data_IF_126849742695
#
_entry.id   IF_126849742695
#
_cell.length_a   1.000
_cell.length_b   1.000
_cell.length_c   1.000
_cell.angle_alpha   90.00
_cell.angle_beta   90.00
_cell.angle_gamma   90.00
#
_symmetry.space_group_name_H-M   'P 1'
#
loop_
_entity.id
_entity.type
_entity.pdbx_description
1 polymer ?
#
# COMPACT_ATOMS: atom_id res chain seq x y z
N UNK A 1 -1.84 21.93 2.25
CA UNK A 1 -1.16 20.91 1.15
C UNK A 1 -1.09 19.61 1.75
N UNK A 2 -0.32 19.45 2.84
CA UNK A 2 -0.74 17.51 3.61
C UNK A 2 -2.21 16.61 3.33
N UNK A 3 -3.42 17.10 3.78
CA UNK A 3 -4.78 16.49 3.36
C UNK A 3 -4.88 15.92 1.87
N UNK A 4 -4.34 17.81 1.14
CA UNK A 4 -5.12 17.45 -0.45
C UNK A 4 -4.33 16.29 -1.06
N UNK A 5 -3.30 15.81 -0.42
CA UNK A 5 -2.62 15.15 -2.02
C UNK A 5 -3.00 13.62 -0.96
N UNK A 6 -3.07 13.49 0.23
CA UNK A 6 -3.69 12.07 0.48
C UNK A 6 -4.94 11.77 0.28
N UNK A 7 -6.05 13.48 -0.04
CA UNK A 7 -7.57 13.17 -0.13
C UNK A 7 -7.33 12.84 -1.90
N UNK A 8 -6.00 13.54 -2.89
CA UNK A 8 -6.39 13.37 -4.34
C UNK A 8 -5.85 11.21 -4.13
N UNK A 9 -5.18 10.99 -3.72
CA UNK A 9 -4.77 9.67 -3.99
C UNK A 9 -5.94 8.69 -3.53
N UNK A 10 -6.56 8.75 -2.05
CA UNK A 10 -7.83 8.53 -2.37
C UNK A 10 -9.00 8.49 -3.51
N UNK A 11 -9.19 9.80 -3.62
CA UNK A 11 -9.97 10.24 -4.67
C UNK A 11 -10.08 9.16 -5.77
N UNK A 12 -8.43 9.23 -6.55
CA UNK A 12 -8.27 8.67 -7.65
C UNK A 12 -8.51 7.03 -7.54
N UNK A 13 -8.01 6.09 -6.44
CA UNK A 13 -8.30 5.10 -5.94
C UNK A 13 -10.00 4.76 -6.23
N UNK A 14 -10.59 5.94 -5.41
CA UNK A 14 -11.88 5.55 -5.51
C UNK A 14 -12.33 5.60 -6.95
N UNK A 15 -12.13 6.52 -8.03
CA UNK A 15 -12.01 6.71 -9.03
C UNK A 15 -11.71 5.16 -9.88
N UNK A 16 -11.13 4.64 -9.71
CA UNK A 16 -10.35 3.69 -9.94
C UNK A 16 -11.50 2.74 -9.62
N UNK A 17 -11.32 2.02 -8.57
CA UNK A 17 -12.34 0.91 -8.11
C UNK A 17 -13.61 0.82 -8.70
N UNK A 18 -14.09 2.58 -9.02
CA UNK A 18 -15.73 2.85 -9.77
C UNK A 18 -15.51 2.13 -10.83
N UNK A 19 -14.57 1.91 -11.49
CA UNK A 19 -14.22 1.83 -13.27
C UNK A 19 -14.11 0.30 -13.02
N UNK A 20 -13.66 -0.35 -12.40
CA UNK A 20 -12.80 -1.89 -13.08
C UNK A 20 -13.88 -2.42 -12.14
N UNK A 21 -14.29 -1.88 -10.73
CA UNK A 21 -15.52 -2.80 -9.72
C UNK A 21 -16.38 -3.54 -10.67
N UNK A 22 -16.95 -3.27 -11.76
CA UNK A 22 -18.39 -4.06 -12.63
C UNK A 22 -16.98 -5.41 -13.06
N UNK A 23 -16.03 -5.12 -13.41
CA UNK A 23 -15.89 -6.16 -14.17
C UNK A 23 -14.98 -7.04 -12.79
N UNK A 24 -14.58 -6.56 -11.82
CA UNK A 24 -14.32 -7.91 -10.40
C UNK A 24 -15.62 -8.39 -10.29
N UNK A 25 -16.58 -8.21 -10.56
CA UNK A 25 -17.86 -8.83 -10.35
C UNK A 25 -17.91 -9.78 -10.82
N UNK A 26 -18.37 -8.89 -12.29
CA UNK A 26 -18.43 -10.04 -13.42
C UNK A 26 -17.28 -11.66 -13.18
N UNK A 27 -15.72 -11.31 -13.07
CA UNK A 27 -14.89 -12.11 -12.54
C UNK A 27 -15.22 -12.67 -11.26
N UNK A 28 -15.85 -12.60 -10.39
CA UNK A 28 -16.25 -12.99 -8.93
C UNK A 28 -17.27 -14.15 -9.17
N UNK A 29 -18.40 -13.58 -9.48
CA UNK A 29 -19.67 -14.53 -9.85
C UNK A 29 -19.84 -15.71 -10.86
N UNK A 30 -18.25 -15.33 -11.59
CA UNK A 30 -18.04 -17.18 -12.51
C UNK A 30 -17.04 -17.98 -11.82
N UNK A 31 -16.69 -17.46 -10.24
CA UNK A 31 -15.60 -18.17 -9.97
C UNK A 31 -16.13 -19.53 -9.05
N UNK A 32 -15.77 -20.66 -9.03
CA UNK A 32 -15.98 -21.41 -8.30
C UNK A 32 -15.75 -21.48 -7.07
N UNK A 33 -16.39 -22.08 -5.74
CA UNK A 33 -16.29 -22.23 -5.21
C UNK A 33 -14.73 -23.42 -4.39
N UNK A 34 -14.02 -23.58 -4.85
CA UNK A 34 -12.49 -24.11 -4.87
C UNK A 34 -11.65 -22.69 -5.12
N UNK A 35 -12.03 -22.14 -6.06
CA UNK A 35 -11.40 -20.77 -6.85
C UNK A 35 -11.58 -19.85 -5.27
N UNK A 36 -12.76 -19.66 -4.83
CA UNK A 36 -12.91 -18.89 -3.52
C UNK A 36 -12.41 -19.51 -2.46
N UNK A 37 -12.24 -20.47 -2.50
CA UNK A 37 -11.49 -21.54 -0.94
C UNK A 37 -10.67 -21.07 -0.98
N UNK A 38 -9.54 -21.38 -2.17
CA UNK A 38 -8.01 -21.25 -2.70
C UNK A 38 -7.84 -19.80 -2.33
N UNK A 39 -8.50 -18.67 -2.85
CA UNK A 39 -8.55 -17.05 -2.24
C UNK A 39 -8.43 -16.97 -1.48
N UNK A 40 -9.40 -17.70 -0.06
CA UNK A 40 -9.08 -17.29 1.50
C UNK A 40 -7.67 -18.23 1.89
N UNK A 41 -7.72 -19.42 1.84
CA UNK A 41 -6.39 -20.29 2.05
C UNK A 41 -5.21 -19.60 2.16
N UNK A 42 -5.37 -18.99 0.60
CA UNK A 42 -3.76 -17.89 0.27
C UNK A 42 -3.83 -16.60 1.21
N UNK A 43 -4.94 -15.86 1.29
CA UNK A 43 -5.26 -14.82 1.96
C UNK A 43 -4.46 -15.01 4.08
N UNK A 44 -4.87 -16.36 4.14
CA UNK A 44 -4.94 -17.09 5.64
C UNK A 44 -3.05 -16.98 5.52
N UNK A 45 -2.44 -17.28 4.77
CA UNK A 45 -1.55 -18.01 4.85
C UNK A 45 -0.12 -16.51 4.88
N UNK A 46 -0.38 -15.77 3.55
CA UNK A 46 0.00 -13.94 3.62
C UNK A 46 -0.59 -13.68 4.99
N UNK A 47 -1.23 -13.64 5.76
CA UNK A 47 -1.71 -13.25 6.97
C UNK A 47 -0.85 -13.68 7.79
N UNK A 48 -0.48 -14.77 8.09
CA UNK A 48 0.65 -15.95 9.12
C UNK A 48 2.15 -15.24 8.16
N UNK A 49 2.47 -15.12 7.46
CA UNK A 49 3.89 -14.66 6.90
C UNK A 49 4.01 -13.10 7.64
N UNK A 50 2.96 -12.18 7.09
CA UNK A 50 2.81 -10.96 7.66
C UNK A 50 3.08 -10.82 8.84
N UNK A 51 2.36 -11.97 9.92
CA UNK A 51 2.71 -11.51 11.46
C UNK A 51 4.01 -11.59 11.78
N UNK A 52 4.78 -13.35 10.87
CA UNK A 52 5.88 -13.72 11.04
C UNK A 52 6.98 -12.40 10.78
N UNK A 53 6.74 -11.61 9.79
CA UNK A 53 7.71 -10.47 9.22
C UNK A 53 8.08 -9.46 10.45
N UNK A 54 6.11 -8.95 10.73
CA UNK A 54 5.58 -7.43 10.97
C UNK A 54 5.91 -7.86 12.65
N UNK A 55 4.98 -8.90 12.80
CA UNK A 55 4.63 -8.72 14.60
C UNK A 55 5.35 -9.02 15.51
N UNK A 56 5.83 -10.16 15.21
CA UNK A 56 6.24 -11.59 16.01
C UNK A 56 7.88 -11.39 16.23
N UNK A 57 8.78 -10.05 15.67
CA UNK A 57 9.53 -9.90 15.84
C UNK A 57 10.09 -9.05 17.20
N UNK A 58 11.21 -9.62 17.74
CA UNK A 58 11.46 -8.23 18.58
C UNK A 58 11.17 -6.70 18.07
N UNK A 59 11.42 -5.81 19.18
CA UNK A 59 10.93 -4.42 18.58
C UNK A 59 12.20 -3.26 17.91
N UNK A 60 13.35 -3.95 18.90
CA UNK A 60 14.80 -3.82 17.66
C UNK A 60 14.94 -4.39 16.34
N UNK A 61 14.17 -5.33 16.19
CA UNK A 61 14.58 -6.04 14.71
C UNK A 61 13.77 -5.70 14.11
N UNK A 62 12.16 -4.93 14.47
CA UNK A 62 10.71 -4.64 13.83
C UNK A 62 11.57 -3.17 13.52
N UNK A 63 12.10 -2.11 14.12
CA UNK A 63 13.18 -1.24 13.59
C UNK A 63 14.18 -1.06 12.74
N UNK A 64 15.11 -2.47 13.38
CA UNK A 64 16.32 -2.26 12.30
C UNK A 64 15.58 -3.07 10.49
N UNK A 65 14.27 -3.67 10.31
CA UNK A 65 13.65 -4.01 8.97
C UNK A 65 13.07 -2.69 8.61
N UNK A 66 12.15 -2.07 9.28
CA UNK A 66 11.46 -1.00 8.63
C UNK A 66 13.07 0.65 8.38
N UNK A 67 14.11 0.63 8.69
CA UNK A 67 14.71 1.45 8.20
C UNK A 67 15.60 0.69 7.06
N UNK A 68 16.00 -0.58 7.28
CA UNK A 68 16.34 -1.21 5.68
C UNK A 68 15.37 -0.99 4.52
N UNK A 69 14.24 -1.42 4.70
CA UNK A 69 13.13 -0.91 3.50
C UNK A 69 12.94 0.33 3.40
N UNK A 70 13.26 1.15 4.09
CA UNK A 70 13.22 2.73 3.85
C UNK A 70 14.54 2.83 3.08
N UNK A 71 15.61 2.54 3.62
CA UNK A 71 16.65 2.81 2.52
C UNK A 71 16.58 2.22 1.44
N UNK A 72 16.33 1.21 1.04
CA UNK A 72 15.74 0.25 -0.01
C UNK A 72 14.58 1.21 -0.83
N UNK A 73 14.00 1.60 -0.61
CA UNK A 73 12.89 2.41 -1.61
C UNK A 73 13.77 3.84 -1.75
N UNK A 74 14.56 4.60 -0.72
CA UNK A 74 15.17 5.71 -1.00
C UNK A 74 16.27 5.38 -2.28
N UNK A 75 16.90 4.26 -2.29
CA UNK A 75 18.21 3.92 -3.35
C UNK A 75 17.82 3.72 -4.63
N UNK A 76 16.08 3.55 -4.98
CA UNK A 76 15.59 3.37 -6.19
C UNK A 76 15.73 5.12 -6.45
N UNK A 77 14.70 5.55 -5.72
CA UNK A 77 14.31 7.39 -6.27
C UNK A 77 15.99 7.69 -6.51
N UNK A 78 17.04 7.78 -5.06
CA UNK A 78 17.81 8.93 -5.23
C UNK A 78 19.38 8.18 -5.25
N UNK A 79 19.32 6.89 -5.20
CA UNK A 79 20.71 6.28 -5.52
C UNK A 79 21.33 6.10 -3.92
N UNK A 80 22.53 5.68 -3.65
CA UNK A 80 23.18 5.30 -2.60
C UNK A 80 23.05 7.10 -1.39
N UNK A 81 22.53 6.53 -0.75
CA UNK A 81 22.31 7.66 0.57
C UNK A 81 23.84 7.65 1.20
N UNK A 82 24.28 8.84 1.66
CA UNK A 82 24.87 9.24 2.58
C UNK A 82 24.90 8.78 4.22
N UNK A 83 25.79 9.48 4.66
CA UNK A 83 26.10 8.92 5.99
C UNK A 83 24.58 9.96 6.72
N UNK A 84 24.46 11.29 6.54
CA UNK A 84 23.75 12.16 7.48
C UNK A 84 22.53 11.52 6.91
N UNK A 85 22.11 10.90 5.45
CA UNK A 85 20.80 10.78 5.47
C UNK A 85 20.30 9.22 6.45
N UNK A 86 20.86 8.27 6.18
CA UNK A 86 20.89 6.78 7.02
C UNK A 86 20.77 7.46 8.00
N UNK A 87 21.19 8.51 8.94
CA UNK A 87 20.93 8.89 10.68
C UNK A 87 19.41 9.17 10.72
N UNK A 88 18.90 10.07 9.36
CA UNK A 88 18.06 10.79 9.33
C UNK A 88 17.02 9.74 9.74
N UNK A 89 16.86 8.73 8.41
CA UNK A 89 16.24 7.33 8.43
C UNK A 89 16.51 6.42 9.82
N UNK A 90 17.44 6.34 10.21
CA UNK A 90 17.84 5.64 11.73
C UNK A 90 16.67 6.43 13.36
N UNK A 91 16.87 7.61 13.10
CA UNK A 91 15.79 8.69 13.69
C UNK A 91 14.32 8.50 13.38
N UNK A 92 14.41 8.20 12.29
CA UNK A 92 12.59 8.41 11.73
C UNK A 92 12.54 6.60 12.40
N UNK A 93 12.70 6.05 12.19
CA UNK A 93 12.65 4.25 12.39
C UNK A 93 11.82 4.16 13.61
N UNK A 94 12.32 4.94 14.69
CA UNK A 94 12.40 4.76 15.99
C UNK A 94 11.33 5.83 16.67
N UNK A 95 10.87 6.61 15.27
CA UNK A 95 9.71 7.33 16.05
C UNK A 95 8.17 7.21 15.54
N UNK A 96 8.43 6.22 14.56
CA UNK A 96 7.33 5.28 13.83
C UNK A 96 6.54 4.40 15.28
N UNK A 97 5.13 4.81 15.04
CA UNK A 97 4.21 4.37 16.15
C UNK A 97 3.92 2.92 15.63
N UNK A 98 4.18 1.46 16.48
CA UNK A 98 3.52 0.58 16.37
C UNK A 98 2.03 0.26 15.37
N UNK A 99 1.89 -0.12 14.38
CA UNK A 99 0.99 -0.25 13.25
C UNK A 99 0.35 -1.73 13.22
N UNK A 100 1.45 -2.66 13.05
CA UNK A 100 1.24 -3.80 12.41
C UNK A 100 0.23 -4.92 12.58
N UNK A 101 -0.27 -4.89 14.01
CA UNK A 101 -1.04 -5.23 14.39
C UNK A 101 -2.70 -4.48 14.36
N UNK A 102 -2.74 -3.35 14.63
CA UNK A 102 -4.06 -3.17 13.93
C UNK A 102 -4.62 -3.41 12.22
N UNK A 103 -3.21 -2.84 11.77
CA UNK A 103 -3.22 -3.40 9.73
C UNK A 103 -3.83 -5.13 9.90
N UNK A 104 -3.46 -5.67 10.65
CA UNK A 104 -3.79 -7.11 10.59
C UNK A 104 -5.11 -7.49 10.89
N UNK A 105 -5.23 -6.58 11.84
CA UNK A 105 -6.74 -6.79 12.68
C UNK A 105 -7.69 -6.69 11.46
N UNK A 106 -7.57 -5.46 11.22
CA UNK A 106 -8.54 -4.19 9.82
C UNK A 106 -8.55 -5.35 8.48
N UNK A 107 -7.18 -5.79 8.35
CA UNK A 107 -7.24 -6.69 7.22
C UNK A 107 -8.14 -8.15 7.70
N UNK A 108 -8.04 -8.87 8.56
CA UNK A 108 -8.77 -9.80 8.92
C UNK A 108 -10.05 -9.29 8.61
N UNK A 109 -10.61 -8.71 9.24
CA UNK A 109 -12.37 -8.12 9.48
C UNK A 109 -12.70 -7.54 7.95
N UNK A 110 -11.89 -7.53 7.30
CA UNK A 110 -12.02 -7.07 5.54
C UNK A 110 -12.70 -7.84 5.02
N UNK A 111 -11.28 -9.24 5.36
CA UNK A 111 -11.60 -10.73 4.68
C UNK A 111 -12.57 -11.41 5.23
N UNK A 112 -13.23 -11.31 6.39
CA UNK A 112 -14.19 -11.72 6.78
C UNK A 112 -15.31 -11.45 6.12
N UNK A 113 -15.63 -10.22 6.19
CA UNK A 113 -16.75 -9.66 5.70
C UNK A 113 -16.93 -9.79 3.94
N UNK A 114 -15.47 -10.02 3.00
CA UNK A 114 -15.56 -10.26 1.96
C UNK A 114 -15.50 -11.84 2.04
N UNK A 115 -15.78 -12.79 2.31
CA UNK A 115 -16.31 -14.21 2.53
C UNK A 115 -17.47 -14.00 2.84
N UNK A 116 -18.03 -13.13 3.79
CA UNK A 116 -19.45 -13.52 3.56
C UNK A 116 -20.05 -12.69 2.43
N UNK A 117 -20.21 -11.63 1.72
CA UNK A 117 -20.09 -11.26 0.33
C UNK A 117 -20.33 -12.33 -0.55
N UNK A 118 -18.86 -13.06 -0.79
CA UNK A 118 -18.93 -13.70 -1.39
C UNK A 118 -19.31 -14.91 -1.72
N UNK A 119 -20.09 -16.08 -0.52
CA UNK A 119 -20.95 -16.79 0.13
C UNK A 119 -22.17 -16.63 -0.96
N UNK A 120 -22.86 -15.45 -1.25
CA UNK A 120 -23.73 -14.91 -1.99
C UNK A 120 -23.60 -14.39 -3.22
N UNK A 121 -22.32 -14.85 -3.94
CA UNK A 121 -22.16 -14.19 -5.26
C UNK A 121 -22.73 -14.51 -6.52
N UNK A 122 -23.37 -15.65 -6.16
CA UNK A 122 -24.67 -16.52 -7.55
C UNK A 122 -26.30 -16.63 -7.14
N UNK A 123 -26.27 -16.05 -6.17
CA UNK A 123 -27.71 -16.08 -5.28
C UNK A 123 -28.38 -14.16 -4.95
N UNK A 124 -27.58 -13.44 -4.70
CA UNK A 124 -27.71 -11.96 -4.27
C UNK A 124 -27.91 -11.64 -5.63
N UNK A 125 -28.77 -11.21 -6.25
CA UNK A 125 -29.33 -9.90 -7.28
C UNK A 125 -28.58 -8.57 -7.31
N UNK A 126 -28.23 -8.21 -5.80
CA UNK A 126 -27.43 -6.78 -5.80
C UNK A 126 -26.02 -7.76 -5.77
N UNK A 127 -25.08 -8.62 -6.26
CA UNK A 127 -24.19 -8.62 -5.52
C UNK A 127 -23.17 -8.00 -6.21
N UNK A 128 -23.40 -7.33 -7.17
CA UNK A 128 -22.18 -6.84 -7.73
C UNK A 128 -22.37 -4.84 -6.83
N UNK A 129 -23.72 -4.46 -6.89
CA UNK A 129 -23.68 -3.27 -6.37
C UNK A 129 -22.72 -3.37 -4.73
N UNK A 130 -23.38 -4.08 -3.99
CA UNK A 130 -22.48 -5.17 -2.68
C UNK A 130 -20.93 -4.99 -2.67
N UNK A 131 -20.33 -5.75 -3.45
CA UNK A 131 -19.08 -5.47 -3.95
C UNK A 131 -18.52 -4.79 -4.61
N UNK A 132 -19.42 -3.46 -5.18
CA UNK A 132 -18.39 -2.00 -5.35
C UNK A 132 -18.48 -1.04 -3.94
N UNK A 133 -19.80 -1.10 -3.55
CA UNK A 133 -19.71 -0.18 -1.95
C UNK A 133 -18.24 -0.79 -0.86
N UNK A 134 -18.24 -2.22 -1.11
CA UNK A 134 -17.14 -3.00 -0.26
C UNK A 134 -15.84 -2.34 -0.96
N UNK A 135 -15.16 -2.64 -2.23
CA UNK A 135 -13.98 -2.44 -2.32
C UNK A 135 -13.41 -0.76 -2.39
N UNK A 136 -15.13 0.06 -2.68
CA UNK A 136 -14.61 1.48 -2.82
C UNK A 136 -14.34 2.25 -1.43
N UNK A 137 -14.78 1.78 -0.19
CA UNK A 137 -14.22 2.14 0.81
C UNK A 137 -14.20 1.29 2.13
N UNK A 138 -12.82 0.92 1.66
CA UNK A 138 -11.93 -0.02 2.55
C UNK A 138 -11.82 0.61 4.26
N UNK A 139 -11.59 2.15 4.30
CA UNK A 139 -11.36 2.74 5.44
C UNK A 139 -12.66 2.57 5.97
N UNK A 140 -13.76 2.45 5.94
CA UNK A 140 -14.90 2.35 6.57
C UNK A 140 -15.15 1.17 7.98
N UNK A 141 -13.84 0.52 8.10
CA UNK A 141 -13.85 -0.25 9.04
C UNK A 141 -12.74 -0.34 9.81
N UNK A 142 -12.33 0.73 9.82
CA UNK A 142 -11.10 1.23 10.25
C UNK A 142 -11.65 1.94 11.50
N UNK A 143 -10.54 1.83 12.74
CA UNK A 143 -11.24 2.29 14.17
C UNK A 143 -10.67 3.32 14.43
N UNK A 144 -10.94 4.64 15.43
CA UNK A 144 -10.65 6.01 15.23
C UNK A 144 -9.20 5.84 15.87
N UNK A 145 -9.10 4.89 16.57
CA UNK A 145 -7.28 4.70 17.03
C UNK A 145 -6.40 4.43 16.16
N UNK A 146 -7.00 3.16 15.27
CA UNK A 146 -6.11 2.76 14.19
C UNK A 146 -5.62 3.90 13.07
N UNK A 147 -6.71 4.38 12.71
CA UNK A 147 -6.93 6.09 11.74
C UNK A 147 -5.71 7.26 12.43
N UNK A 148 -5.88 7.04 13.36
CA UNK A 148 -5.43 7.94 14.29
C UNK A 148 -3.70 7.72 14.27
N UNK A 149 -2.63 6.34 14.40
CA UNK A 149 -1.84 5.93 13.94
C UNK A 149 -1.39 5.84 12.68
N UNK A 150 -2.22 5.70 12.08
CA UNK A 150 -1.71 5.93 10.29
C UNK A 150 -1.49 7.30 10.06
N UNK A 151 -2.23 8.42 10.71
CA UNK A 151 -2.31 9.72 10.25
C UNK A 151 -0.76 10.49 11.12
N UNK A 152 -0.71 9.76 12.30
CA UNK A 152 0.81 10.48 12.98
C UNK A 152 1.74 10.01 12.36
N UNK A 153 1.98 8.15 11.60
CA UNK A 153 3.18 7.67 11.02
C UNK A 153 3.06 8.55 9.60
N UNK A 154 2.20 8.75 8.97
CA UNK A 154 2.34 9.95 7.54
C UNK A 154 3.01 10.62 8.08
N UNK A 155 2.72 11.55 9.13
CA UNK A 155 3.24 12.76 9.59
C UNK A 155 5.05 12.99 9.64
N UNK A 156 5.44 11.35 10.40
CA UNK A 156 6.73 11.24 10.94
C UNK A 156 6.97 11.19 9.40
N UNK A 157 6.82 10.18 8.44
CA UNK A 157 7.43 9.78 7.23
C UNK A 157 7.49 11.22 6.17
N UNK A 158 6.41 11.81 6.78
CA UNK A 158 6.42 13.80 5.56
C UNK A 158 7.83 14.07 5.91
N UNK A 159 7.90 14.42 7.56
CA UNK A 159 8.91 15.14 8.18
C UNK A 159 10.43 14.16 7.47
N UNK A 160 10.53 13.19 7.51
CA UNK A 160 11.79 12.60 7.05
C UNK A 160 11.98 13.03 5.64
N UNK A 161 10.79 13.08 4.52
CA UNK A 161 11.01 13.56 3.59
C UNK A 161 11.69 14.84 3.48
N UNK A 162 10.63 15.69 4.02
CA UNK A 162 11.39 16.94 4.02
C UNK A 162 12.89 17.00 4.27
N UNK A 163 13.17 16.80 5.29
CA UNK A 163 14.55 16.99 5.68
C UNK A 163 15.76 15.93 4.86
N UNK A 164 14.94 14.69 3.72
CA UNK A 164 15.91 14.34 3.32
C UNK A 164 15.94 15.05 1.82
N UNK A 165 14.95 15.69 1.79
CA UNK A 165 15.18 16.24 0.22
C UNK A 165 16.18 17.78 0.57
N UNK A 166 15.95 18.30 1.62
CA UNK A 166 17.46 19.20 2.27
C UNK A 166 19.08 18.88 2.08
N UNK A 167 18.79 17.61 2.08
CA UNK A 167 20.14 16.49 1.81
C UNK A 167 20.49 15.95 1.12
N UNK A 168 19.75 16.42 -0.07
CA UNK A 168 20.40 15.87 -1.13
C UNK A 168 21.33 16.39 -2.15
N UNK A 169 22.19 15.15 -2.61
CA UNK A 169 23.55 16.06 -3.40
C UNK A 169 22.93 16.43 -4.70
N UNK A 170 23.49 17.38 -5.29
CA UNK A 170 23.39 17.67 -6.89
C UNK A 170 22.80 16.22 -7.84
N UNK A 171 23.69 15.11 -7.47
CA UNK A 171 23.32 14.31 -8.43
C UNK A 171 22.35 13.44 -8.00
N UNK A 172 22.10 13.24 -6.89
CA UNK A 172 20.85 12.57 -5.82
C UNK A 172 19.60 13.41 -6.18
N UNK A 173 19.44 14.59 -6.65
CA UNK A 173 18.35 15.47 -7.13
C UNK A 173 18.09 15.46 -8.26
N UNK A 174 19.05 15.49 -9.93
CA UNK A 174 18.87 15.06 -11.01
C UNK A 174 18.51 13.48 -11.31
N UNK A 175 19.08 12.53 -10.43
CA UNK A 175 18.41 11.19 -10.26
C UNK A 175 16.98 11.37 -10.10
N UNK A 176 16.30 11.84 -8.80
CA UNK A 176 14.98 12.00 -8.74
C UNK A 176 14.19 12.61 -9.59
N UNK A 177 14.73 13.58 -10.10
CA UNK A 177 13.96 14.66 -11.42
C UNK A 177 13.69 13.04 -12.79
N UNK A 178 14.76 12.85 -13.02
CA UNK A 178 14.66 11.63 -13.81
C UNK A 178 13.80 10.90 -13.70
N UNK A 179 13.73 10.29 -12.71
CA UNK A 179 12.71 8.74 -12.20
C UNK A 179 11.46 9.57 -12.22
N UNK A 180 10.97 10.62 -11.75
CA UNK A 180 10.03 11.36 -11.86
C UNK A 180 9.57 11.45 -13.52
N UNK A 181 10.25 12.11 -14.24
CA UNK A 181 9.86 12.21 -15.63
C UNK A 181 9.62 11.30 -16.24
N UNK A 182 10.70 9.95 -16.12
CA UNK A 182 10.34 8.48 -16.81
C UNK A 182 8.89 8.18 -15.96
N UNK A 183 8.72 8.35 -14.87
CA UNK A 183 7.31 7.48 -14.72
C UNK A 183 6.43 8.43 -14.78
N UNK A 184 6.15 9.74 -14.97
CA UNK A 184 5.17 10.38 -16.08
C UNK A 184 5.19 9.78 -17.53
N UNK A 185 6.15 9.50 -18.34
CA UNK A 185 6.36 8.95 -19.69
C UNK A 185 5.31 7.65 -19.68
N UNK A 186 6.27 7.21 -18.51
CA UNK A 186 4.95 5.58 -18.43
C UNK A 186 3.54 5.66 -18.36
N UNK A 187 3.22 6.76 -17.60
CA UNK A 187 1.25 7.11 -17.14
C UNK A 187 1.35 7.59 -18.43
N UNK A 188 1.67 8.32 -19.38
CA UNK A 188 1.27 8.86 -20.55
C UNK A 188 0.74 8.12 -21.39
N UNK A 189 2.00 6.97 -21.47
CA UNK A 189 1.98 5.52 -22.59
C UNK A 189 0.47 4.34 -21.96
N UNK A 190 0.81 4.51 -20.46
CA UNK A 190 -0.72 3.79 -20.21
C UNK A 190 -1.84 4.01 -20.74
N UNK A 191 -1.89 5.49 -20.77
CA UNK A 191 -3.94 6.41 -20.70
C UNK A 191 -3.83 6.16 -22.03
N UNK A 192 -3.10 6.19 -23.17
CA UNK A 192 -2.72 6.76 -24.77
C UNK A 192 -3.06 5.07 -25.43
N UNK A 193 -2.30 4.41 -24.76
CA UNK A 193 -3.04 2.76 -26.04
C UNK A 193 -1.84 1.51 -25.30
N UNK A 194 -2.89 0.97 -24.22
CA UNK A 194 -2.47 -0.24 -23.37
C UNK A 194 -1.73 -1.56 -24.19
N UNK A 195 -1.65 -1.42 -25.44
CA UNK A 195 -0.79 -2.59 -26.35
C UNK A 195 0.34 -2.79 -26.08
N UNK A 196 1.12 -1.60 -25.73
CA UNK A 196 3.07 -1.52 -25.53
C UNK A 196 3.43 -1.04 -24.07
N UNK A 197 3.12 -2.18 -23.20
CA UNK A 197 3.40 -2.07 -21.45
C UNK A 197 4.64 -2.66 -21.43
N UNK A 198 5.68 -2.18 -21.55
CA UNK A 198 7.37 -2.28 -21.07
C UNK A 198 6.85 -2.78 -19.40
N UNK A 199 7.59 -4.06 -19.33
CA UNK A 199 8.04 -4.82 -18.29
C UNK A 199 8.80 -4.12 -17.39
N UNK A 200 7.74 -2.62 -16.59
CA UNK A 200 8.29 -2.40 -15.11
C UNK A 200 8.86 -3.32 -14.31
N UNK A 201 10.24 -3.31 -13.78
CA UNK A 201 10.50 -3.27 -12.34
C UNK A 201 9.55 -3.67 -11.36
N UNK A 202 9.29 -4.75 -11.10
CA UNK A 202 8.05 -4.38 -9.77
C UNK A 202 9.54 -5.09 -8.82
N UNK A 203 10.13 -4.04 -7.49
CA UNK A 203 10.51 -4.24 -6.49
C UNK A 203 9.15 -5.42 -5.71
N UNK A 204 9.33 -6.28 -5.06
CA UNK A 204 8.26 -7.13 -4.37
C UNK A 204 7.07 -6.10 -3.72
N UNK A 205 6.36 -5.95 -3.87
CA UNK A 205 5.42 -4.71 -3.56
C UNK A 205 5.14 -5.15 -1.85
N UNK A 206 6.18 -4.50 -0.95
CA UNK A 206 6.05 -4.25 -0.27
C UNK A 206 4.63 -3.47 0.64
N UNK A 207 3.38 -3.90 1.05
CA UNK A 207 2.46 -3.55 1.26
C UNK A 207 2.21 -2.87 2.59
N UNK A 208 3.38 -3.55 3.15
CA UNK A 208 3.30 -2.99 4.74
C UNK A 208 2.83 -1.61 5.16
N UNK A 209 2.52 -1.79 6.61
CA UNK A 209 2.33 0.03 6.46
C UNK A 209 3.72 0.34 7.01
N UNK A 210 3.35 2.00 7.09
CA UNK A 210 4.89 2.93 7.20
C UNK A 210 5.24 2.82 8.68
#
# INVERSE_FOLDING_TARGET
MRRLYSNKMMKLWKDLMQQIGPDIADILITASDEQIAELFDNLAEQNQEFREEYIDLSIEKLTENRQKRMIKRLKYWISNLTSEQKSAISAWSKQIVPLSEDWLQNREILQAEARQLLSRRSSSPNFRAELLKFIVNPESLRTPAYQAKIEANIETTIHLIIQLDRLLTPGQHTRLLKRIESLAEDFDKLSCDPKDIPRVYRPKGDLSPL
#
